data_IF_658922130986
#
_entry.id   IF_658922130986
#
_cell.length_a   1.000
_cell.length_b   1.000
_cell.length_c   1.000
_cell.angle_alpha   90.00
_cell.angle_beta   90.00
_cell.angle_gamma   90.00
#
_symmetry.space_group_name_H-M   'P 1'
#
loop_
_entity.id
_entity.type
_entity.pdbx_description
1 polymer ?
#
# COMPACT_ATOMS: atom_id res chain seq x y z
N UNK A 1 -3.36 -18.88 -7.48
CA UNK A 1 -3.14 -18.05 -8.60
C UNK A 1 -2.58 -16.54 -7.61
N UNK A 2 -2.05 -16.04 -8.44
CA UNK A 2 -1.23 -14.36 -7.37
C UNK A 2 -2.01 -14.06 -7.25
N UNK A 3 -2.29 -13.46 -5.59
CA UNK A 3 -3.30 -12.28 -5.43
C UNK A 3 -1.99 -10.58 -5.45
N UNK A 4 -2.68 -9.60 -6.47
CA UNK A 4 -1.51 -8.69 -6.11
C UNK A 4 -2.20 -7.53 -5.97
N UNK A 5 -1.89 -6.53 -5.11
CA UNK A 5 -1.79 -5.02 -4.42
C UNK A 5 -1.19 -3.96 -4.42
N UNK A 6 -1.68 -2.81 -4.54
CA UNK A 6 -1.12 -1.42 -4.79
C UNK A 6 -1.01 -0.61 -3.87
N UNK A 7 -0.16 0.10 -3.47
CA UNK A 7 -0.47 1.62 -2.51
C UNK A 7 0.70 2.36 -2.96
N UNK A 8 0.71 3.27 -2.51
CA UNK A 8 1.46 4.43 -2.99
C UNK A 8 3.05 4.28 -2.54
N UNK A 9 4.02 4.33 -3.33
CA UNK A 9 5.04 4.13 -2.71
C UNK A 9 5.75 5.54 -1.85
N UNK A 10 5.30 6.65 -1.47
CA UNK A 10 5.79 7.56 -0.65
C UNK A 10 5.05 7.12 0.64
N UNK A 11 6.24 6.94 1.80
CA UNK A 11 5.65 6.67 3.46
C UNK A 11 5.00 8.10 3.66
N UNK A 12 3.92 8.19 4.22
CA UNK A 12 3.04 9.64 4.43
C UNK A 12 3.38 9.97 5.62
N UNK A 13 4.53 9.44 6.43
CA UNK A 13 5.41 10.02 7.67
C UNK A 13 6.30 11.27 7.32
N UNK A 14 7.19 10.63 6.62
CA UNK A 14 8.52 11.52 6.42
C UNK A 14 9.00 10.90 4.50
N UNK A 15 8.28 10.52 3.89
CA UNK A 15 8.68 10.58 2.46
C UNK A 15 9.30 9.79 1.58
N UNK A 16 9.99 8.58 3.04
CA UNK A 16 10.85 7.51 2.38
C UNK A 16 9.83 6.63 1.23
N UNK A 17 10.79 5.90 0.27
CA UNK A 17 10.28 4.99 -0.41
C UNK A 17 9.69 3.33 0.13
N UNK A 18 8.57 3.37 0.49
CA UNK A 18 8.24 1.78 0.90
C UNK A 18 8.52 1.05 0.13
N UNK A 19 8.76 1.18 -1.31
CA UNK A 19 9.24 -0.14 -2.59
C UNK A 19 10.67 -0.44 -1.83
N UNK A 20 11.49 0.50 -1.13
CA UNK A 20 12.90 0.13 -0.54
C UNK A 20 12.88 -0.80 1.03
N UNK A 21 11.47 -0.88 1.49
CA UNK A 21 11.48 -1.08 2.77
C UNK A 21 11.10 -3.00 2.30
N UNK A 22 10.67 -3.20 3.91
CA UNK A 22 10.78 -5.01 4.20
C UNK A 22 9.09 -5.53 3.83
N UNK A 23 8.82 -6.40 3.34
CA UNK A 23 7.42 -7.25 3.80
C UNK A 23 7.77 -8.38 4.02
N UNK A 24 7.01 -8.28 5.40
CA UNK A 24 6.47 -9.49 6.15
C UNK A 24 5.20 -9.86 5.79
N UNK A 25 4.64 -11.03 5.10
CA UNK A 25 3.68 -11.31 4.86
C UNK A 25 2.59 -10.52 3.94
N UNK A 26 1.59 -9.69 4.31
CA UNK A 26 1.19 -8.51 4.18
C UNK A 26 1.39 -6.80 4.60
N UNK A 27 2.39 -7.27 5.47
CA UNK A 27 2.68 -6.07 6.04
C UNK A 27 4.54 -5.44 5.73
N UNK A 28 4.28 -4.48 4.87
CA UNK A 28 5.03 -3.47 4.34
C UNK A 28 5.78 -2.54 5.70
N UNK A 29 6.97 -2.32 5.99
CA UNK A 29 7.78 -1.95 6.82
C UNK A 29 8.47 -0.96 6.05
N UNK A 30 8.15 0.47 6.46
CA UNK A 30 9.00 1.99 5.90
C UNK A 30 10.51 1.44 6.22
N UNK A 31 11.69 1.78 5.18
CA UNK A 31 13.02 1.40 5.79
C UNK A 31 13.65 2.40 6.77
N UNK A 32 12.69 3.70 6.68
CA UNK A 32 13.77 5.14 7.92
C UNK A 32 13.25 4.33 8.96
N UNK A 33 12.18 4.24 9.31
CA UNK A 33 11.62 4.71 10.96
C UNK A 33 10.16 3.23 11.37
N UNK A 34 10.61 2.09 10.44
CA UNK A 34 9.84 1.11 10.42
C UNK A 34 8.14 1.29 10.62
N UNK A 35 7.35 2.36 10.08
CA UNK A 35 6.03 2.98 9.89
C UNK A 35 5.57 1.47 9.41
N UNK A 36 4.62 0.95 9.76
CA UNK A 36 4.19 -0.14 9.00
C UNK A 36 2.76 -0.05 8.46
N UNK A 37 2.84 -0.36 7.16
CA UNK A 37 1.50 -0.67 6.75
C UNK A 37 0.69 -1.91 5.92
N UNK A 38 -0.17 -2.20 6.14
CA UNK A 38 -0.88 -3.63 5.39
C UNK A 38 -1.25 -3.25 4.43
N UNK A 39 -0.93 -3.82 3.10
CA UNK A 39 -0.90 -3.60 2.02
C UNK A 39 -2.21 -4.11 0.96
N UNK A 40 -3.29 -4.34 1.91
CA UNK A 40 -4.24 -5.00 1.92
C UNK A 40 -5.36 -3.53 1.72
N UNK A 41 -5.24 -2.79 2.70
CA UNK A 41 -5.72 -1.93 3.30
C UNK A 41 -5.41 -0.28 3.25
N UNK A 42 -4.39 -0.30 3.28
CA UNK A 42 -3.33 1.17 3.21
C UNK A 42 -3.28 1.30 5.12
N UNK A 43 -3.90 0.72 5.80
CA UNK A 43 -3.88 1.10 7.14
C UNK A 43 -2.53 0.42 7.42
N UNK A 44 -2.22 1.07 9.07
CA UNK A 44 -1.73 0.02 10.16
C UNK A 44 -2.14 -0.85 10.68
N UNK A 45 -1.26 -2.35 11.23
CA UNK A 45 -1.23 -3.31 11.29
C UNK A 45 -2.63 -3.23 12.81
N UNK A 46 -2.55 -2.67 13.59
CA UNK A 46 -4.13 -1.81 14.46
C UNK A 46 -4.82 -1.44 14.19
N UNK A 47 -4.81 -0.74 12.70
CA UNK A 47 -5.64 0.17 12.01
C UNK A 47 -5.67 1.32 12.22
N UNK A 48 -4.67 1.95 13.31
CA UNK A 48 -4.58 3.41 13.45
C UNK A 48 -3.43 4.21 12.53
N UNK A 49 -2.91 5.22 13.44
CA UNK A 49 -1.76 5.64 12.94
C UNK A 49 -2.39 6.94 11.38
N UNK A 50 -0.91 6.46 10.51
CA UNK A 50 -1.08 7.04 8.98
C UNK A 50 -1.45 5.87 8.58
N UNK A 51 -1.88 6.39 6.86
CA UNK A 51 -2.44 5.18 6.55
C UNK A 51 -2.11 5.43 4.46
N UNK A 52 -1.58 4.68 3.82
CA UNK A 52 -1.48 4.75 2.81
C UNK A 52 -2.44 4.57 1.90
N UNK A 53 -2.28 5.82 0.50
CA UNK A 53 -3.01 5.48 -0.70
C UNK A 53 -3.07 3.92 -0.87
N UNK A 54 -4.28 3.26 -1.21
CA UNK A 54 -4.09 2.31 -1.99
C UNK A 54 -4.86 2.40 -3.80
N UNK A 55 -4.55 0.96 -4.38
CA UNK A 55 -5.10 1.50 -5.62
C UNK A 55 -5.52 -0.19 -6.05
N UNK A 56 -6.91 -0.22 -6.95
CA UNK A 56 -6.98 -0.97 -7.42
C UNK A 56 -6.02 -1.90 -8.28
N UNK A 57 -6.36 -2.82 -8.78
CA UNK A 57 -5.36 -4.04 -9.33
C UNK A 57 -6.15 -5.28 -9.74
N UNK A 58 -5.75 -5.32 -11.30
CA UNK A 58 -6.91 -6.37 -12.11
C UNK A 58 -5.60 -6.75 -13.23
N UNK A 59 -5.09 -8.31 -12.59
CA UNK A 59 -5.07 -9.26 -13.65
C UNK A 59 -5.36 -9.26 -14.68
N UNK A 60 -4.73 -8.66 -16.11
CA UNK A 60 -5.78 -9.20 -17.32
C UNK A 60 -4.91 -9.43 -18.58
N UNK A 61 -4.84 -10.38 -19.26
CA UNK A 61 -3.95 -11.02 -20.64
C UNK A 61 -2.91 -10.64 -19.80
N UNK A 62 -2.16 -11.38 -18.81
CA UNK A 62 -0.64 -11.81 -18.39
C UNK A 62 -0.09 -10.59 -18.12
N UNK A 63 -0.45 -9.63 -17.78
CA UNK A 63 -0.69 -8.44 -16.98
C UNK A 63 -1.15 -7.94 -15.88
N UNK A 64 -0.29 -6.97 -14.63
CA UNK A 64 -0.84 -6.36 -14.07
C UNK A 64 -1.01 -5.14 -13.79
N UNK A 65 -2.47 -4.73 -13.82
CA UNK A 65 -2.66 -3.07 -14.11
C UNK A 65 -3.11 -2.57 -12.84
N UNK A 66 -2.04 -1.35 -12.59
CA UNK A 66 -2.93 -0.76 -11.43
C UNK A 66 -3.96 0.52 -12.39
N UNK A 67 -5.09 0.73 -11.58
CA UNK A 67 -5.72 2.07 -11.41
C UNK A 67 -5.31 3.01 -11.02
N UNK A 68 -5.22 4.39 -11.72
CA UNK A 68 -4.14 5.67 -11.17
C UNK A 68 -5.10 6.03 -10.11
N UNK A 69 -6.21 6.28 -9.97
CA UNK A 69 -7.85 6.73 -9.20
C UNK A 69 -7.67 5.92 -8.01
N UNK A 70 -6.84 6.87 -7.07
CA UNK A 70 -6.71 6.12 -6.11
C UNK A 70 -8.00 5.88 -5.03
N UNK A 71 -7.72 4.98 -3.91
CA UNK A 71 -8.93 4.39 -2.89
C UNK A 71 -8.37 5.35 -1.85
N UNK A 72 -8.54 6.02 -1.87
CA UNK A 72 -8.57 7.18 -0.54
C UNK A 72 -9.57 6.92 0.44
N UNK A 73 -9.28 6.86 1.76
CA UNK A 73 -10.42 6.46 2.76
C UNK A 73 -11.49 7.83 3.03
N UNK A 74 -10.98 9.23 1.91
CA UNK A 74 -11.86 9.88 2.60
C UNK A 74 -13.05 10.43 1.41
N UNK A 75 -13.20 9.24 0.25
CA UNK A 75 -13.30 9.28 -0.96
C UNK A 75 -14.87 8.33 -0.54
N UNK A 76 -15.15 7.64 -0.06
CA UNK A 76 -15.52 6.63 0.70
C UNK A 76 -16.18 5.62 -0.61
N UNK A 77 -15.60 4.82 -1.50
CA UNK A 77 -15.23 4.04 -2.61
C UNK A 77 -14.51 2.59 -1.77
#
# INVERSE_FOLDING_TARGET
>A
RDRFYAINNICPHQGASLGKGKLKGYIVSCPLHDQQFDVRSGFGPDGGGYCVVRYDVKVYDGYVWVNFKPKDWFSGE
#
